data_IF_892706861610
#
_entry.id   IF_892706861610
#
_cell.length_a   1.000
_cell.length_b   1.000
_cell.length_c   1.000
_cell.angle_alpha   90.00
_cell.angle_beta   90.00
_cell.angle_gamma   90.00
#
_symmetry.space_group_name_H-M   'P 1'
#
loop_
_entity.id
_entity.type
_entity.pdbx_description
1 polymer ?
#
# COMPACT_ATOMS: atom_id res chain seq x y z
N UNK A 1 -4.64 1.08 -0.33
CA UNK A 1 -4.37 1.95 -1.65
C UNK A 1 -4.90 0.98 -2.34
N UNK A 2 -5.86 1.79 -3.40
CA UNK A 2 -6.19 0.41 -4.45
C UNK A 2 -6.08 0.57 -5.85
N UNK A 3 -5.96 -0.61 -6.45
CA UNK A 3 -4.75 -0.18 -7.73
C UNK A 3 -5.25 0.68 -8.54
N UNK A 4 -6.42 1.00 -9.15
CA UNK A 4 -7.05 2.16 -9.45
C UNK A 4 -6.82 3.83 -9.26
N UNK A 5 -6.34 4.00 -7.84
CA UNK A 5 -5.53 4.82 -7.04
C UNK A 5 -3.85 4.98 -7.56
N UNK A 6 -3.43 4.07 -7.76
CA UNK A 6 -2.16 4.44 -7.82
C UNK A 6 -1.15 5.00 -8.40
N UNK A 7 -1.82 5.41 -9.57
CA UNK A 7 -0.93 6.12 -10.56
C UNK A 7 -1.26 7.84 -9.51
N UNK A 8 -2.21 8.24 -9.50
CA UNK A 8 -2.54 9.71 -9.76
C UNK A 8 -2.10 9.56 -7.81
N UNK A 9 -2.30 8.86 -7.13
CA UNK A 9 -1.56 9.26 -5.74
C UNK A 9 -0.20 9.05 -5.96
N UNK A 10 0.39 8.41 -6.53
CA UNK A 10 2.18 8.46 -6.53
C UNK A 10 2.28 9.64 -7.36
N UNK A 11 1.91 9.93 -8.94
CA UNK A 11 2.04 11.57 -9.19
C UNK A 11 2.94 12.16 -8.35
N UNK A 12 3.95 13.02 -8.35
CA UNK A 12 4.58 13.83 -7.68
C UNK A 12 3.68 15.53 -7.95
N UNK A 13 3.21 15.32 -9.10
CA UNK A 13 2.90 16.38 -9.54
C UNK A 13 1.30 16.53 -9.56
N UNK A 14 0.62 15.67 -9.09
CA UNK A 14 -0.88 15.26 -8.64
C UNK A 14 -1.09 16.08 -7.74
N UNK A 15 -2.62 16.76 -7.97
CA UNK A 15 -2.96 17.53 -6.46
C UNK A 15 -3.63 16.76 -5.64
N UNK A 16 -3.91 15.51 -5.38
CA UNK A 16 -4.62 14.28 -4.65
C UNK A 16 -3.18 13.50 -4.50
N UNK A 17 -2.17 13.64 -4.67
CA UNK A 17 -0.86 12.97 -4.28
C UNK A 17 -0.44 12.21 -2.89
N UNK A 18 -0.33 10.87 -2.82
CA UNK A 18 -0.03 11.07 -1.23
C UNK A 18 1.09 12.04 -0.92
N UNK A 19 1.24 11.98 0.44
CA UNK A 19 1.87 13.45 1.17
C UNK A 19 3.79 12.82 0.81
N UNK A 20 3.93 11.43 0.90
CA UNK A 20 4.85 11.04 0.59
C UNK A 20 5.63 10.59 -0.73
N UNK A 21 4.45 11.00 -1.83
CA UNK A 21 4.87 11.48 -3.48
C UNK A 21 6.11 12.35 -3.81
N UNK A 22 6.75 12.90 -3.09
CA UNK A 22 7.32 13.93 -3.01
C UNK A 22 8.44 14.48 -4.20
N UNK A 23 8.53 13.64 -5.48
CA UNK A 23 9.33 13.67 -6.57
C UNK A 23 9.49 12.08 -6.63
N UNK A 24 9.99 12.57 -8.51
CA UNK A 24 10.22 11.40 -9.42
C UNK A 24 11.27 10.52 -9.14
N UNK A 25 12.48 11.06 -7.78
CA UNK A 25 13.45 10.67 -7.17
C UNK A 25 13.23 9.31 -6.07
N UNK A 26 11.92 9.56 -5.91
CA UNK A 26 11.32 8.45 -4.62
C UNK A 26 11.60 6.88 -4.66
N UNK A 27 12.07 6.14 -3.72
CA UNK A 27 11.90 4.77 -4.13
C UNK A 27 10.32 4.21 -3.76
N UNK A 28 9.97 3.39 -4.85
CA UNK A 28 8.51 3.02 -4.69
C UNK A 28 9.01 1.71 -4.65
N UNK A 29 8.39 1.21 -3.66
CA UNK A 29 8.93 -0.41 -3.82
C UNK A 29 6.99 -1.30 -3.74
N UNK A 30 6.35 -1.80 -4.87
CA UNK A 30 5.17 -1.96 -4.32
C UNK A 30 5.32 -3.66 -4.50
N UNK A 31 4.28 -4.85 -3.93
CA UNK A 31 4.34 -5.65 -3.35
C UNK A 31 2.83 -6.01 -3.89
N UNK A 32 2.59 -7.29 -4.55
CA UNK A 32 1.32 -8.38 -4.50
C UNK A 32 1.52 -9.58 -3.60
N UNK A 33 0.98 -10.90 -3.30
CA UNK A 33 1.21 -11.79 -2.90
C UNK A 33 1.79 -12.98 -3.81
N UNK A 34 2.04 -12.77 -4.92
CA UNK A 34 2.89 -13.50 -5.72
C UNK A 34 3.72 -12.66 -6.85
N UNK A 35 3.39 -11.38 -6.84
CA UNK A 35 4.07 -10.42 -7.70
C UNK A 35 3.94 -10.42 -9.09
N UNK A 36 2.89 -11.14 -9.93
CA UNK A 36 2.34 -10.70 -11.04
C UNK A 36 1.79 -8.80 -11.40
N UNK A 37 0.90 -8.85 -9.99
CA UNK A 37 0.14 -7.84 -10.60
C UNK A 37 1.00 -6.59 -10.29
N UNK A 38 1.95 -6.56 -8.68
CA UNK A 38 2.97 -5.37 -9.02
C UNK A 38 3.83 -5.30 -9.81
N UNK A 39 4.42 -6.68 -10.55
CA UNK A 39 5.67 -6.06 -12.05
C UNK A 39 4.54 -4.98 -12.53
N UNK A 40 3.43 -5.45 -13.09
CA UNK A 40 2.93 -4.27 -14.01
C UNK A 40 2.80 -3.11 -13.45
N UNK A 41 2.29 -2.97 -12.00
CA UNK A 41 2.18 -1.78 -11.03
C UNK A 41 3.23 -0.58 -11.31
N UNK A 42 4.89 -1.81 -11.06
CA UNK A 42 5.78 -0.98 -11.08
C UNK A 42 5.91 -0.20 -12.34
N UNK A 43 5.86 -0.82 -13.47
CA UNK A 43 5.88 -0.49 -14.65
C UNK A 43 4.88 0.49 -15.09
N UNK A 44 3.77 0.47 -14.86
CA UNK A 44 2.98 2.03 -14.83
C UNK A 44 3.20 2.87 -14.35
N UNK A 45 4.09 2.94 -12.83
CA UNK A 45 4.31 3.99 -12.00
C UNK A 45 5.72 4.30 -12.91
N UNK A 46 6.74 3.38 -13.44
CA UNK A 46 7.93 4.01 -14.23
C UNK A 46 7.23 4.76 -15.55
N UNK A 47 6.51 5.03 -15.73
CA UNK A 47 5.91 5.50 -17.04
C UNK A 47 5.18 6.84 -16.78
N UNK A 48 4.93 7.23 -15.61
CA UNK A 48 4.61 8.05 -14.60
C UNK A 48 6.26 9.00 -14.29
N UNK A 49 7.14 8.25 -15.00
CA UNK A 49 8.16 9.17 -14.60
C UNK A 49 9.12 8.57 -13.16
N UNK A 50 8.42 7.65 -12.35
CA UNK A 50 9.21 7.33 -11.21
C UNK A 50 9.92 6.23 -11.53
N UNK A 51 11.11 6.86 -11.75
CA UNK A 51 12.41 5.87 -12.78
C UNK A 51 12.92 4.66 -11.67
N UNK A 52 12.56 4.94 -10.26
CA UNK A 52 13.35 4.15 -8.81
C UNK A 52 11.93 3.26 -8.65
N UNK A 53 10.89 3.47 -9.20
CA UNK A 53 9.86 2.07 -8.96
C UNK A 53 10.21 0.84 -9.45
N UNK A 54 9.49 0.02 -8.68
CA UNK A 54 10.07 -1.70 -8.36
C UNK A 54 9.18 -2.64 -7.53
N UNK A 55 9.03 -3.82 -7.74
CA UNK A 55 8.44 -4.95 -7.38
C UNK A 55 9.43 -5.95 -6.26
N UNK A 56 8.48 -6.33 -5.34
CA UNK A 56 9.03 -7.56 -4.93
C UNK A 56 9.29 -9.01 -5.60
N UNK A 57 9.98 -9.50 -6.25
CA UNK A 57 10.14 -10.82 -6.87
C UNK A 57 9.82 -11.71 -6.20
N UNK A 58 8.58 -12.37 -6.33
CA UNK A 58 7.64 -13.43 -6.47
C UNK A 58 6.66 -12.88 -4.81
N UNK A 59 6.28 -11.45 -4.87
CA UNK A 59 6.21 -10.97 -3.67
C UNK A 59 5.44 -11.23 -2.55
N UNK A 60 4.53 -11.04 -1.15
CA UNK A 60 4.72 -11.33 -0.03
C UNK A 60 4.83 -12.82 0.46
N UNK A 61 4.72 -13.61 -0.82
CA UNK A 61 4.90 -15.04 -0.25
C UNK A 61 6.04 -15.63 -0.64
N UNK A 62 7.17 -14.58 -1.35
CA UNK A 62 8.83 -14.37 -1.67
C UNK A 62 9.36 -14.55 -0.20
N UNK A 63 8.71 -13.00 0.52
CA UNK A 63 9.32 -12.15 1.61
C UNK A 63 9.09 -13.31 3.19
N UNK A 64 7.54 -14.16 3.03
CA UNK A 64 7.50 -15.00 3.89
C UNK A 64 8.75 -16.07 3.98
N UNK A 65 8.73 -16.78 2.40
CA UNK A 65 9.26 -18.03 2.43
C UNK A 65 11.05 -17.43 2.99
N UNK A 66 11.86 -16.38 2.89
CA UNK A 66 12.95 -15.99 2.83
C UNK A 66 13.21 -16.32 4.56
N UNK A 67 12.28 -15.72 5.50
CA UNK A 67 12.20 -16.13 6.86
C UNK A 67 12.33 -14.50 7.54
N UNK A 68 11.85 -13.23 6.41
CA UNK A 68 11.94 -12.04 6.82
C UNK A 68 10.63 -11.74 7.52
N UNK A 69 10.99 -10.73 8.63
CA UNK A 69 9.84 -10.47 9.90
C UNK A 69 8.66 -9.91 8.82
N UNK A 70 7.40 -10.46 9.65
CA UNK A 70 6.16 -10.36 9.32
C UNK A 70 5.34 -10.25 10.43
N UNK A 71 4.86 -8.98 11.03
CA UNK A 71 3.94 -8.49 11.94
C UNK A 71 2.60 -9.15 11.55
N UNK A 72 2.14 -10.08 12.60
CA UNK A 72 0.68 -10.52 12.37
C UNK A 72 -0.22 -9.64 13.44
N UNK A 73 -1.14 -8.78 13.03
CA UNK A 73 -1.81 -7.92 13.96
C UNK A 73 -2.30 -8.75 15.02
N UNK A 74 -2.27 -8.86 16.29
CA UNK A 74 -2.89 -9.26 17.27
C UNK A 74 -4.32 -8.40 17.33
N UNK A 75 -5.62 -9.37 16.88
CA UNK A 75 -6.39 -9.08 17.10
C UNK A 75 -7.27 -8.57 18.60
N UNK A 76 -7.04 -7.14 18.50
CA UNK A 76 -7.78 -6.06 19.73
C UNK A 76 -9.22 -7.17 19.71
N UNK A 77 -9.34 -7.26 21.10
CA UNK A 77 -10.35 -7.33 21.59
C UNK A 77 -11.77 -6.86 21.02
N UNK A 78 -12.72 -6.84 20.83
CA UNK A 78 -13.88 -6.07 19.91
C UNK A 78 -14.02 -4.98 21.16
N UNK A 79 -14.50 -4.01 20.53
CA UNK A 79 -14.84 -2.78 21.33
C UNK A 79 -15.86 -2.75 21.91
N UNK A 80 -15.70 -2.80 23.40
CA UNK A 80 -17.53 -3.08 24.61
C UNK A 80 -17.94 -1.36 23.49
N UNK A 81 -19.08 -2.01 22.73
CA UNK A 81 -20.33 -0.81 22.83
C UNK A 81 -20.52 -0.24 24.04
N UNK A 82 -20.50 1.23 24.52
CA UNK A 82 -20.99 2.00 25.39
C UNK A 82 -22.60 2.00 25.32
N UNK A 83 -22.91 1.50 26.56
CA UNK A 83 -24.58 1.29 26.60
C UNK A 83 -25.48 2.99 26.15
N UNK A 84 -26.04 2.67 25.02
CA UNK A 84 -26.72 3.70 25.19
C UNK A 84 -27.69 4.21 25.89
N UNK A 85 -27.33 5.58 26.30
CA UNK A 85 -28.41 6.39 27.23
C UNK A 85 -29.99 6.20 26.47
N UNK A 86 -30.65 5.67 27.13
CA UNK A 86 -32.04 6.05 26.51
C UNK A 86 -32.67 7.49 27.12
N UNK A 87 -32.85 8.41 26.52
CA UNK A 87 -33.79 9.68 26.83
C UNK A 87 -35.21 8.94 27.22
N UNK A 88 -35.19 8.88 28.10
CA UNK A 88 -36.86 9.18 28.78
C UNK A 88 -36.94 10.25 28.28
N UNK A 89 -38.31 10.45 27.70
CA UNK A 89 -39.11 11.49 27.82
C UNK A 89 -39.69 12.08 28.71
#
# INVERSE_FOLDING_TARGET
>A
MERNELEWRLDPLGSHRAPQATGHDLRVVVFCDEGYASSLAAESLRRLGLHRATDLIGGFQAWKAAGLPVLVPTRSAPHRRAPSRRHLA
#
